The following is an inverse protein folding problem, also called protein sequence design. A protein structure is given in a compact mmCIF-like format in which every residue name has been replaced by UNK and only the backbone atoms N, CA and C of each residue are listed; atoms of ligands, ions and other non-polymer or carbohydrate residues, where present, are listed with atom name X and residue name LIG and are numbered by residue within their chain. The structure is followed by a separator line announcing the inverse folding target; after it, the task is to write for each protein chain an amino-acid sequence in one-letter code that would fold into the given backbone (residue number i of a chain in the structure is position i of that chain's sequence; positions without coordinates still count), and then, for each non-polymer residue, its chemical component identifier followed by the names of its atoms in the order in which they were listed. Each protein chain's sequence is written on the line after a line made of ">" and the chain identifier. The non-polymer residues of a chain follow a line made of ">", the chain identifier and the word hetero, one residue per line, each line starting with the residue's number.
data_IF_676317508163
#
_entry.id   IF_676317508163
#
_cell.length_a   1.000
_cell.length_b   1.000
_cell.length_c   1.000
_cell.angle_alpha   90.00
_cell.angle_beta   90.00
_cell.angle_gamma   90.00
#
_symmetry.space_group_name_H-M   'P 1'
#
loop_
_entity.id
_entity.type
_entity.pdbx_description
1 polymer ?
#
# COMPACT_ATOMS: atom_id res chain seq x y z
N UNK A 1 -10.57 9.51 4.53
CA UNK A 1 -9.19 8.87 4.00
C UNK A 1 -9.85 7.92 2.74
N UNK A 2 -10.02 8.85 1.45
CA UNK A 2 -9.02 8.34 0.55
C UNK A 2 -9.97 7.39 -0.48
N UNK A 3 -10.71 7.51 -1.95
CA UNK A 3 -11.20 6.56 -2.10
C UNK A 3 -10.63 5.09 -2.97
N UNK A 4 -9.40 5.14 -2.23
CA UNK A 4 -8.15 3.88 -2.51
C UNK A 4 -9.47 2.72 -2.02
N UNK A 5 -9.23 2.92 -0.63
CA UNK A 5 -10.01 1.65 0.33
C UNK A 5 -11.29 0.93 -0.63
N UNK A 6 -11.69 1.94 -0.75
CA UNK A 6 -13.50 1.77 -1.53
C UNK A 6 -12.89 1.35 -2.58
N UNK A 7 -12.29 1.54 -3.46
CA UNK A 7 -12.08 0.69 -5.19
C UNK A 7 -11.34 -0.89 -4.76
N UNK A 8 -10.54 -0.81 -3.83
CA UNK A 8 -9.81 -2.21 -3.46
C UNK A 8 -11.39 -3.15 -3.14
N UNK A 9 -12.26 -2.46 -2.55
CA UNK A 9 -12.89 -3.33 -1.83
C UNK A 9 -14.27 -3.87 -3.08
N UNK A 10 -14.28 -2.81 -3.61
CA UNK A 10 -15.35 -3.18 -5.11
C UNK A 10 -14.91 -3.70 -6.20
N UNK A 11 -13.65 -3.47 -6.47
CA UNK A 11 -13.39 -4.36 -7.47
C UNK A 11 -12.62 -5.63 -6.88
N UNK A 12 -12.69 -6.28 -5.54
CA UNK A 12 -11.96 -7.29 -5.48
C UNK A 12 -10.65 -7.55 -5.44
N UNK A 13 -9.98 -6.49 -5.19
CA UNK A 13 -8.14 -6.18 -5.18
C UNK A 13 -8.18 -6.98 -4.40
N UNK A 14 -6.96 -7.90 -4.36
CA UNK A 14 -6.25 -8.44 -3.31
C UNK A 14 -4.34 -8.36 -3.64
N UNK A 15 -3.73 -8.44 -1.96
CA UNK A 15 -2.51 -9.09 -1.77
C UNK A 15 -2.39 -9.96 -0.97
N UNK A 16 -1.11 -10.51 -1.37
CA UNK A 16 -0.48 -11.90 -0.74
C UNK A 16 -0.22 -11.33 0.76
N UNK A 17 -1.00 -12.28 1.72
CA UNK A 17 -0.41 -11.86 3.34
C UNK A 17 1.37 -12.04 3.63
N UNK A 18 1.75 -12.59 2.24
CA UNK A 18 2.94 -13.10 3.00
C UNK A 18 3.80 -11.58 2.36
N UNK A 19 3.07 -11.22 1.38
CA UNK A 19 3.75 -9.74 0.79
C UNK A 19 3.75 -8.72 2.20
N UNK A 20 2.20 -8.33 3.10
CA UNK A 20 1.92 -7.29 4.01
C UNK A 20 3.11 -8.30 4.79
N UNK A 21 3.76 -9.63 5.33
CA UNK A 21 4.86 -9.89 6.32
C UNK A 21 6.05 -9.18 6.19
N UNK A 22 6.14 -9.08 4.83
CA UNK A 22 7.91 -9.31 4.67
C UNK A 22 7.45 -7.60 4.79
N UNK A 23 6.99 -6.72 3.91
CA UNK A 23 7.16 -5.42 3.91
C UNK A 23 6.74 -4.62 5.43
N UNK A 24 6.05 -5.14 6.22
CA UNK A 24 5.87 -5.15 7.83
C UNK A 24 7.64 -5.48 8.60
N UNK A 25 8.12 -6.28 8.24
CA UNK A 25 9.22 -7.10 8.56
C UNK A 25 10.69 -5.76 8.37
N UNK A 26 10.15 -5.73 6.73
CA UNK A 26 11.24 -4.78 6.18
C UNK A 26 11.46 -3.36 7.13
N UNK A 27 10.08 -2.58 7.46
CA UNK A 27 9.98 -1.62 8.09
C UNK A 27 10.23 -1.57 9.27
N UNK A 28 9.92 -2.61 10.16
CA UNK A 28 10.37 -2.69 11.32
C UNK A 28 12.07 -2.82 11.53
N UNK A 29 12.61 -3.73 10.75
CA UNK A 29 14.03 -3.60 10.33
C UNK A 29 14.48 -1.96 10.09
N UNK A 30 13.86 -1.59 9.55
CA UNK A 30 14.52 0.25 9.23
C UNK A 30 14.59 0.88 10.15
N UNK A 31 13.25 0.79 11.25
CA UNK A 31 12.91 1.76 12.75
C UNK A 31 14.15 1.14 13.65
N UNK A 32 14.43 -0.19 13.92
CA UNK A 32 15.25 -0.79 14.42
C UNK A 32 16.90 -0.48 14.15
N UNK A 33 17.38 -0.36 13.03
CA UNK A 33 18.56 0.25 12.58
C UNK A 33 18.99 1.68 12.49
N UNK A 34 17.83 2.80 12.72
CA UNK A 34 17.92 4.21 12.98
C UNK A 34 17.67 4.27 14.43
N UNK A 35 17.33 3.22 15.57
CA UNK A 35 17.31 3.22 16.76
C UNK A 35 15.88 4.42 16.88
N UNK A 36 14.66 4.11 16.01
CA UNK A 36 13.70 5.14 16.10
C UNK A 36 12.54 4.08 16.59
N UNK A 37 12.17 4.45 17.85
CA UNK A 37 10.59 4.65 18.34
C UNK A 37 9.67 3.95 17.19
N UNK A 38 9.06 2.55 17.76
CA UNK A 38 8.29 2.51 16.23
C UNK A 38 6.76 1.52 17.50
N UNK A 39 5.11 1.63 16.39
CA UNK A 39 4.24 1.31 17.12
C UNK A 39 4.20 -0.05 15.77
N UNK A 40 4.24 -1.19 16.10
CA UNK A 40 3.61 -2.25 15.33
C UNK A 40 2.48 -2.31 14.78
N UNK A 41 1.48 -1.99 15.34
CA UNK A 41 0.00 -1.70 14.86
C UNK A 41 -0.17 -0.28 14.09
N UNK A 42 0.87 0.25 13.90
CA UNK A 42 0.42 1.43 13.37
C UNK A 42 1.26 1.37 12.30
N UNK A 43 2.97 0.45 11.99
CA UNK A 43 3.89 0.34 10.89
C UNK A 43 2.55 -0.99 10.24
N UNK A 44 2.33 -1.79 10.91
CA UNK A 44 1.10 -2.93 9.70
C UNK A 44 0.30 -1.73 8.77
N UNK A 45 -0.60 -0.79 9.60
CA UNK A 45 -1.57 -0.20 9.17
C UNK A 45 -1.05 0.57 8.37
N UNK A 46 -0.21 1.15 8.36
CA UNK A 46 0.95 1.98 6.72
C UNK A 46 1.03 1.11 5.88
N UNK A 47 1.77 -0.31 6.32
CA UNK A 47 1.94 -1.31 5.11
C UNK A 47 0.73 -1.10 4.13
N UNK A 48 -0.05 -1.46 4.66
CA UNK A 48 -1.31 -2.28 4.38
C UNK A 48 -2.23 -1.05 3.54
N UNK A 49 -2.22 0.12 3.97
CA UNK A 49 -2.57 1.56 3.24
C UNK A 49 -1.87 1.66 1.90
N UNK A 50 -0.34 1.34 1.89
CA UNK A 50 0.60 1.57 0.98
C UNK A 50 0.26 0.10 -0.31
N UNK A 51 0.00 -0.71 0.21
CA UNK A 51 -0.38 -2.11 -0.27
C UNK A 51 -1.86 -1.70 -1.61
N UNK A 52 -2.37 -1.43 -0.82
CA UNK A 52 -3.75 -0.78 -1.17
C UNK A 52 -3.74 -0.20 -2.00
N UNK A 53 -3.06 1.40 -1.95
CA UNK A 53 -2.98 2.01 -2.61
C UNK A 53 -2.31 1.62 -3.91
N UNK A 54 -0.92 0.75 -3.79
CA UNK A 54 -0.16 -0.02 -5.23
C UNK A 54 -0.89 -0.85 -5.84
N UNK A 55 -1.84 -1.57 -5.23
CA UNK A 55 -2.50 -2.54 -6.27
C UNK A 55 -3.91 -1.55 -7.08
N UNK A 56 -4.52 -0.38 -6.20
CA UNK A 56 -5.38 0.22 -7.38
C UNK A 56 -4.90 1.05 -8.13
N UNK A 57 -3.31 1.47 -8.14
CA UNK A 57 -2.92 2.31 -9.14
C UNK A 57 -2.42 1.47 -10.34
N UNK A 58 -2.33 0.00 -9.72
CA UNK A 58 -2.27 -0.71 -11.00
C UNK A 58 -3.66 -1.17 -11.44
N UNK A 59 -4.50 -1.28 -11.02
CA UNK A 59 -6.00 -1.22 -11.58
C UNK A 59 -6.47 -0.48 -12.60
N UNK A 60 -6.28 0.77 -11.83
CA UNK A 60 -6.43 1.84 -12.66
C UNK A 60 -5.68 1.86 -14.39
N UNK A 61 -4.25 1.76 -13.56
CA UNK A 61 -3.56 1.93 -15.31
C UNK A 61 -4.05 0.90 -16.43
N UNK A 62 -4.71 -0.05 -15.53
CA UNK A 62 -5.33 -1.77 -16.63
C UNK A 62 -6.52 -1.16 -17.41
N UNK A 63 -7.04 -0.58 -16.18
CA UNK A 63 -8.79 -0.43 -16.58
C UNK A 63 -9.17 0.96 -16.86
N UNK A 64 -8.65 1.92 -16.72
CA UNK A 64 -8.88 3.60 -17.30
C UNK A 64 -8.12 3.84 -18.64
N UNK A 65 -8.35 4.88 -19.36
CA UNK A 65 -7.32 5.76 -20.41
C UNK A 65 -6.62 6.59 -20.13
N UNK A 66 -5.42 6.28 -19.80
CA UNK A 66 -4.29 7.23 -19.26
C UNK A 66 -3.89 8.41 -19.98
N UNK A 67 -4.57 9.85 -20.24
CA UNK A 67 -4.09 11.09 -21.07
C UNK A 67 -2.96 11.88 -20.43
N UNK A 68 -2.10 11.75 -21.16
CA UNK A 68 -1.07 13.08 -20.84
C UNK A 68 -1.01 14.13 -21.30
N UNK A 69 -1.84 15.25 -20.57
CA UNK A 69 -2.21 16.77 -20.64
C UNK A 69 -0.51 17.27 -20.83
N UNK A 70 -0.02 17.72 -22.08
CA UNK A 70 1.23 18.36 -22.60
C UNK A 70 0.68 20.50 -22.06
N UNK A 71 0.97 21.03 -21.02
CA UNK A 71 1.17 22.28 -21.19
C UNK A 71 1.94 22.77 -22.45
#
# INVERSE_FOLDING_TARGET
>A
MLVVGEIFKAENLQYSTDQLVKEVENSIEEFKRYNQDYDEGNIKQQVQDVLEAAKVLEWLKENCTIEYIKK
#
